data_IF_980054574175
#
_entry.id   IF_980054574175
#
_cell.length_a   1.000
_cell.length_b   1.000
_cell.length_c   1.000
_cell.angle_alpha   90.00
_cell.angle_beta   90.00
_cell.angle_gamma   90.00
#
_symmetry.space_group_name_H-M   'P 1'
#
loop_
_entity.id
_entity.type
_entity.pdbx_description
1 polymer ?
#
# COMPACT_ATOMS: atom_id res chain seq x y z
N UNK A 1 -6.34 -6.85 14.81
CA UNK A 1 -7.24 -5.98 14.59
C UNK A 1 -7.74 -6.28 13.27
N UNK A 2 -8.80 -6.49 13.11
CA UNK A 2 -9.42 -6.72 11.76
C UNK A 2 -9.28 -5.91 10.40
N UNK A 3 -9.14 -5.83 9.37
CA UNK A 3 -9.36 -4.99 8.21
C UNK A 3 -10.01 -3.88 8.42
N UNK A 4 -11.41 -4.53 8.67
CA UNK A 4 -13.00 -3.64 8.70
C UNK A 4 -13.11 -2.54 9.58
N UNK A 5 -12.04 -3.12 11.05
CA UNK A 5 -12.08 -2.17 12.67
C UNK A 5 -11.06 -0.68 11.90
N UNK A 6 -10.22 -0.67 10.85
CA UNK A 6 -9.56 0.41 10.72
C UNK A 6 -10.37 1.75 9.78
N UNK A 7 -11.26 1.13 8.83
CA UNK A 7 -12.37 2.01 7.86
C UNK A 7 -13.21 2.74 8.72
N UNK A 8 -13.72 1.67 9.45
CA UNK A 8 -14.98 2.00 10.73
C UNK A 8 -14.08 3.19 11.70
N UNK A 9 -13.06 2.68 12.16
CA UNK A 9 -12.28 4.12 13.08
C UNK A 9 -12.37 5.27 11.99
N UNK A 10 -11.86 5.66 11.20
CA UNK A 10 -11.86 6.49 10.41
C UNK A 10 -12.67 7.38 10.37
N UNK A 11 -14.02 6.56 9.97
CA UNK A 11 -15.42 7.07 9.45
C UNK A 11 -16.00 7.94 11.04
N UNK A 12 -15.97 6.90 12.00
CA UNK A 12 -16.41 7.75 13.20
C UNK A 12 -15.73 9.00 13.85
N UNK A 13 -14.30 9.02 13.51
CA UNK A 13 -13.81 9.95 14.11
C UNK A 13 -14.08 11.26 12.78
N UNK A 14 -14.13 10.84 11.59
CA UNK A 14 -14.14 11.86 10.51
C UNK A 14 -14.79 12.97 10.96
N UNK A 15 -15.99 13.33 11.85
CA UNK A 15 -16.86 14.46 11.95
C UNK A 15 -16.60 14.62 12.90
N UNK A 16 -15.42 14.78 13.52
CA UNK A 16 -14.60 15.32 14.49
C UNK A 16 -13.51 15.73 14.47
N UNK A 17 -12.93 15.73 13.05
CA UNK A 17 -11.43 16.13 12.83
C UNK A 17 -11.91 17.61 12.35
N UNK A 18 -10.88 18.48 12.68
CA UNK A 18 -10.59 19.77 12.47
C UNK A 18 -10.54 19.81 10.83
N UNK A 19 -10.38 21.01 10.17
CA UNK A 19 -9.97 20.94 8.70
C UNK A 19 -8.43 19.96 8.44
N UNK A 20 -7.45 20.91 9.30
CA UNK A 20 -6.10 20.22 9.20
C UNK A 20 -6.23 18.64 9.50
N UNK A 21 -6.97 18.27 10.22
CA UNK A 21 -6.82 17.08 10.30
C UNK A 21 -7.74 16.05 9.17
N UNK A 22 -8.58 16.56 8.99
CA UNK A 22 -9.03 16.31 7.50
C UNK A 22 -8.19 16.33 6.20
N UNK A 23 -7.46 17.01 6.36
CA UNK A 23 -6.32 16.80 5.32
C UNK A 23 -5.25 15.68 5.43
N UNK A 24 -5.09 15.24 6.54
CA UNK A 24 -4.06 13.97 7.13
C UNK A 24 -5.19 12.65 6.28
N UNK A 25 -6.52 12.97 6.73
CA UNK A 25 -7.41 11.53 6.30
C UNK A 25 -6.98 11.45 4.70
N UNK A 26 -7.80 12.81 3.90
CA UNK A 26 -7.11 12.94 2.57
C UNK A 26 -6.14 12.30 1.65
N UNK A 27 -5.52 12.43 2.62
CA UNK A 27 -3.59 12.25 2.04
C UNK A 27 -3.55 10.57 2.82
N UNK A 28 -3.92 10.19 3.58
CA UNK A 28 -3.90 8.99 4.05
C UNK A 28 -4.77 8.16 2.93
N UNK A 29 -6.42 8.14 2.85
CA UNK A 29 -7.15 7.61 1.53
C UNK A 29 -6.33 8.01 0.40
N UNK A 30 -5.72 8.61 -0.10
CA UNK A 30 -4.75 8.52 -1.71
C UNK A 30 -3.58 7.44 -1.40
N UNK A 31 -2.81 7.92 -0.29
CA UNK A 31 -1.47 7.16 -0.76
C UNK A 31 -1.26 6.00 0.73
N UNK A 32 -2.43 5.46 0.92
CA UNK A 32 -2.46 4.40 1.48
C UNK A 32 -1.25 3.39 1.58
N UNK A 33 -0.97 2.91 0.50
CA UNK A 33 0.52 2.20 0.21
C UNK A 33 1.95 2.86 0.73
N UNK A 34 1.96 4.16 0.45
CA UNK A 34 3.22 4.48 0.58
C UNK A 34 3.18 5.29 2.22
N UNK A 35 2.25 5.39 3.25
CA UNK A 35 2.04 5.87 4.52
C UNK A 35 2.95 5.26 5.23
N UNK A 36 3.05 3.53 5.34
CA UNK A 36 3.50 2.74 6.26
C UNK A 36 5.28 3.21 5.71
N UNK A 37 5.52 3.57 4.53
CA UNK A 37 7.08 3.84 4.53
C UNK A 37 7.55 5.47 5.19
N UNK A 38 6.43 6.26 5.40
CA UNK A 38 6.57 7.51 5.66
C UNK A 38 7.19 7.73 7.10
N UNK A 39 7.95 8.46 7.08
CA UNK A 39 8.29 9.12 8.95
C UNK A 39 7.00 10.27 8.98
N UNK A 40 7.17 10.34 10.30
CA UNK A 40 6.36 11.60 11.43
C UNK A 40 6.45 12.83 10.09
N UNK A 41 7.98 13.10 9.97
CA UNK A 41 8.14 14.63 9.37
C UNK A 41 7.71 14.66 7.89
N UNK A 42 7.84 13.38 6.95
CA UNK A 42 7.42 13.31 5.68
C UNK A 42 5.49 13.75 6.08
N UNK A 43 5.11 12.80 6.88
CA UNK A 43 3.71 12.96 6.87
C UNK A 43 3.22 14.75 7.48
N UNK A 44 4.13 15.02 8.15
CA UNK A 44 3.82 16.18 8.48
C UNK A 44 4.01 17.36 7.45
N UNK A 45 5.04 17.16 6.37
CA UNK A 45 5.48 18.07 5.35
C UNK A 45 4.25 17.80 4.28
N UNK A 46 4.27 16.48 3.87
CA UNK A 46 2.60 16.05 3.04
C UNK A 46 1.60 16.55 3.08
N UNK A 47 1.05 17.01 4.64
CA UNK A 47 -0.27 17.36 4.82
C UNK A 47 -0.08 18.91 5.34
N UNK A 48 1.10 19.67 4.90
CA UNK A 48 1.23 20.56 5.75
C UNK A 48 0.29 21.04 7.05
N UNK A 49 1.00 20.17 7.87
CA UNK A 49 0.04 20.25 9.48
C UNK A 49 1.89 19.89 10.39
N UNK A 50 1.09 20.28 11.33
CA UNK A 50 2.49 20.06 12.57
C UNK A 50 2.23 18.83 13.44
N UNK A 51 3.71 18.62 13.96
CA UNK A 51 3.28 17.25 14.46
C UNK A 51 2.44 16.86 15.52
N UNK A 52 2.22 18.09 16.45
CA UNK A 52 1.28 18.41 17.42
C UNK A 52 -0.22 17.93 16.83
N UNK A 53 -0.48 18.15 15.08
CA UNK A 53 -1.86 17.51 14.81
C UNK A 53 -1.62 16.34 14.60
N UNK A 54 -0.81 15.69 13.86
CA UNK A 54 -0.52 14.48 13.78
C UNK A 54 -1.08 13.78 14.76
N UNK A 55 -0.35 14.07 15.92
CA UNK A 55 -0.26 13.21 17.29
C UNK A 55 -2.05 13.00 17.68
N UNK A 56 -2.37 14.32 17.91
CA UNK A 56 -3.97 14.51 18.39
C UNK A 56 -4.64 13.84 17.23
N UNK A 57 -4.43 13.54 16.09
CA UNK A 57 -4.95 12.62 14.75
C UNK A 57 -4.63 11.47 15.55
N UNK A 58 -3.67 11.27 16.01
CA UNK A 58 -3.86 9.33 15.94
C UNK A 58 -4.11 9.55 17.26
N UNK A 59 -4.08 10.03 18.59
CA UNK A 59 -5.20 10.18 19.93
C UNK A 59 -6.36 9.78 19.23
N UNK A 60 -7.22 10.70 18.63
CA UNK A 60 -8.49 10.72 18.55
C UNK A 60 -8.58 9.23 17.39
N UNK A 61 -8.46 8.59 16.66
CA UNK A 61 -8.29 7.23 16.02
C UNK A 61 -8.34 6.29 17.17
N UNK A 62 -7.51 6.55 18.33
CA UNK A 62 -7.51 5.69 19.58
C UNK A 62 -6.05 4.71 19.46
N UNK A 63 -5.25 5.69 19.02
CA UNK A 63 -3.61 5.16 18.77
C UNK A 63 -2.91 6.10 20.03
N UNK A 64 -2.01 5.31 20.71
CA UNK A 64 -1.25 6.07 21.47
C UNK A 64 -0.14 7.02 20.96
N UNK A 65 0.27 6.98 19.57
CA UNK A 65 0.74 8.05 18.92
C UNK A 65 1.23 7.34 17.30
N UNK A 66 1.83 8.18 16.97
CA UNK A 66 2.50 7.96 15.28
C UNK A 66 2.77 6.81 15.18
N UNK A 67 3.60 6.16 15.58
CA UNK A 67 4.50 4.54 15.39
C UNK A 67 2.68 3.41 15.71
N UNK A 68 2.32 3.68 16.83
CA UNK A 68 0.64 2.43 16.92
C UNK A 68 0.11 2.58 15.51
N UNK A 69 -0.54 4.16 14.87
CA UNK A 69 -1.07 4.65 13.56
C UNK A 69 -0.48 3.55 12.60
N UNK A 70 1.03 3.94 12.89
CA UNK A 70 1.92 3.52 11.84
C UNK A 70 1.65 1.89 11.26
N UNK A 71 1.88 1.12 12.33
CA UNK A 71 1.75 -0.07 12.57
C UNK A 71 0.51 -0.76 11.99
N UNK A 72 -0.64 -0.15 12.33
CA UNK A 72 -2.31 -0.40 12.06
C UNK A 72 -2.64 -0.19 10.61
N UNK A 73 -1.34 1.18 9.66
CA UNK A 73 -2.22 1.23 8.66
C UNK A 73 -1.12 -0.03 7.89
N UNK A 74 -0.10 -0.02 8.09
CA UNK A 74 0.90 -0.96 7.53
C UNK A 74 0.00 -2.76 7.29
N UNK A 75 -0.81 -3.07 8.85
CA UNK A 75 -1.73 -4.11 8.75
C UNK A 75 -2.76 -3.91 8.11
N UNK A 76 -3.09 -3.16 7.65
CA UNK A 76 -4.42 -2.55 7.23
C UNK A 76 -3.96 -2.82 5.74
N UNK A 77 -3.04 -1.87 5.00
CA UNK A 77 -2.37 -2.20 3.71
C UNK A 77 -1.92 -3.56 3.17
N UNK A 78 -1.23 -4.30 4.36
CA UNK A 78 -0.59 -5.64 4.00
C UNK A 78 -2.57 -6.49 3.79
N UNK A 79 -3.16 -6.29 4.50
CA UNK A 79 -4.21 -6.79 4.30
C UNK A 79 -4.99 -6.82 2.94
N UNK A 80 -5.70 -5.79 2.39
CA UNK A 80 -5.53 -5.30 1.20
C UNK A 80 -4.78 -5.98 -0.46
N UNK A 81 -3.14 -6.05 0.27
CA UNK A 81 -2.80 -6.94 -1.27
C UNK A 81 -2.79 -8.06 -1.22
N UNK A 82 -3.13 -8.98 -2.05
CA UNK A 82 -3.52 -10.66 -2.11
C UNK A 82 -1.82 -10.57 -1.53
N UNK A 83 -1.85 -12.13 -1.32
CA UNK A 83 -0.84 -13.16 -1.05
C UNK A 83 -0.15 -12.91 -2.06
N UNK A 84 1.33 -12.17 -2.47
CA UNK A 84 2.07 -12.49 -3.38
C UNK A 84 2.11 -13.82 -4.67
N UNK A 85 1.47 -14.91 -4.32
CA UNK A 85 1.87 -15.59 -5.07
C UNK A 85 0.44 -16.25 -6.33
N UNK A 86 -0.26 -15.18 -6.66
CA UNK A 86 -0.97 -14.89 -7.78
C UNK A 86 -0.92 -13.44 -7.87
N UNK A 87 0.10 -13.00 -8.46
CA UNK A 87 0.05 -12.07 -9.25
C UNK A 87 0.96 -12.15 -10.63
N UNK A 88 0.74 -12.25 -12.02
CA UNK A 88 1.29 -12.71 -12.71
C UNK A 88 2.63 -11.24 -13.15
N UNK A 89 3.71 -11.37 -14.06
CA UNK A 89 4.55 -10.21 -14.42
C UNK A 89 3.65 -9.78 -15.54
N UNK A 90 2.61 -8.25 -15.54
CA UNK A 90 2.63 -7.39 -16.64
C UNK A 90 2.74 -6.27 -16.23
N UNK A 91 4.14 -5.75 -17.18
CA UNK A 91 4.17 -4.43 -17.43
C UNK A 91 5.98 -4.23 -16.18
N UNK A 92 6.73 -5.18 -16.82
CA UNK A 92 7.78 -4.50 -16.56
C UNK A 92 7.96 -3.76 -18.49
N UNK A 93 7.59 -2.32 -18.29
CA UNK A 93 7.89 -1.59 -19.62
C UNK A 93 9.27 -1.74 -20.44
N UNK A 94 9.60 -2.24 -21.49
CA UNK A 94 10.91 -2.34 -22.08
C UNK A 94 12.38 -1.75 -21.57
N UNK A 95 13.13 -2.99 -20.88
CA UNK A 95 14.74 -3.08 -21.26
C UNK A 95 14.84 -4.55 -21.14
N UNK A 96 15.55 -4.74 -21.95
CA UNK A 96 16.93 -5.63 -22.17
C UNK A 96 16.81 -7.27 -22.47
N UNK A 97 16.52 -7.05 -23.84
CA UNK A 97 17.24 -9.18 -23.82
C UNK A 97 18.54 -9.35 -23.19
N UNK A 98 18.02 -10.60 -22.81
CA UNK A 98 19.26 -11.62 -22.72
C UNK A 98 18.14 -13.09 -22.53
N UNK A 99 19.07 -13.95 -23.77
CA UNK A 99 19.03 -15.34 -23.54
C UNK A 99 17.83 -16.22 -23.10
N UNK A 100 17.36 -16.90 -23.39
CA UNK A 100 16.11 -18.31 -23.17
C UNK A 100 16.80 -19.26 -22.88
N UNK A 101 17.02 -19.20 -21.54
CA UNK A 101 17.79 -21.06 -21.25
C UNK A 101 16.38 -21.68 -21.06
N UNK A 102 15.57 -22.70 -21.82
CA UNK A 102 14.50 -23.51 -21.60
C UNK A 102 15.02 -24.91 -21.06
N UNK A 103 14.72 -24.80 -19.47
CA UNK A 103 14.86 -26.06 -19.04
C UNK A 103 13.54 -27.07 -19.18
N UNK A 104 13.77 -28.04 -20.23
CA UNK A 104 12.60 -28.81 -20.52
C UNK A 104 11.80 -29.47 -19.83
N UNK A 105 10.90 -28.56 -18.98
CA UNK A 105 9.79 -29.14 -18.09
C UNK A 105 8.49 -28.30 -18.43
N UNK A 106 8.29 -27.84 -19.17
CA UNK A 106 7.10 -26.80 -19.55
C UNK A 106 6.68 -26.67 -21.12
N UNK A 107 5.46 -26.86 -21.73
CA UNK A 107 5.13 -26.92 -23.29
C UNK A 107 5.04 -25.13 -23.23
N UNK A 108 5.64 -24.45 -23.32
CA UNK A 108 5.73 -22.83 -24.27
C UNK A 108 5.65 -22.88 -25.50
N UNK A 109 4.66 -21.77 -25.64
CA UNK A 109 3.96 -21.45 -26.86
C UNK A 109 4.59 -21.52 -28.32
N UNK A 110 6.01 -21.32 -27.92
CA UNK A 110 7.25 -21.14 -29.22
C UNK A 110 7.65 -22.53 -29.31
N UNK A 111 7.69 -23.97 -28.47
CA UNK A 111 7.94 -24.36 -28.82
C UNK A 111 6.94 -25.39 -29.30
N UNK A 112 5.66 -25.20 -29.33
CA UNK A 112 4.66 -26.31 -30.26
C UNK A 112 4.96 -25.99 -31.37
N UNK A 113 5.15 -24.37 -32.14
CA UNK A 113 4.87 -23.94 -33.17
C UNK A 113 6.35 -24.60 -34.07
N UNK A 114 7.33 -24.98 -33.57
CA UNK A 114 8.49 -25.76 -34.09
C UNK A 114 8.15 -26.84 -34.87
N UNK A 115 7.01 -27.90 -33.60
CA UNK A 115 7.16 -29.48 -33.86
C UNK A 115 5.89 -29.43 -35.44
N UNK A 116 4.81 -28.14 -35.51
CA UNK A 116 4.17 -28.44 -36.27
C UNK A 116 4.50 -28.09 -38.13
N UNK A 117 5.86 -28.12 -38.09
CA UNK A 117 6.67 -28.18 -39.72
C UNK A 117 7.11 -29.35 -40.27
N UNK A 118 7.48 -30.18 -39.04
CA UNK A 118 7.88 -31.19 -39.42
C UNK A 118 7.16 -32.42 -40.27
#
# INVERSE_FOLDING_TARGET
MSTIEWVQRLETVRFDLTKREQEIVAYLEDHVDTVPQLSMQDLVNATNTSRSTVHRFCVKMGYSGFKAFKEAVQHFTRSLKPPQWQLTPKLASDAALSDHACEGRHPCKKCLESIARA
#
